data_IF_732089494218
#
_entry.id   IF_732089494218
#
_cell.length_a   1.000
_cell.length_b   1.000
_cell.length_c   1.000
_cell.angle_alpha   90.00
_cell.angle_beta   90.00
_cell.angle_gamma   90.00
#
_symmetry.space_group_name_H-M   'P 1'
#
loop_
_entity.id
_entity.type
_entity.pdbx_description
1 polymer ?
#
# COMPACT_ATOMS: atom_id res chain seq x y z
N UNK A 1 -6.05 -45.07 -29.96
CA UNK A 1 -5.54 -44.18 -29.62
C UNK A 1 -4.34 -44.50 -29.37
N UNK A 2 -3.03 -43.94 -30.14
CA UNK A 2 -1.66 -44.28 -29.02
C UNK A 2 -1.82 -43.44 -27.68
N UNK A 3 -0.59 -44.19 -27.04
CA UNK A 3 -0.50 -43.89 -25.54
C UNK A 3 -0.05 -42.42 -25.57
N UNK A 4 1.07 -42.44 -26.12
CA UNK A 4 1.76 -41.04 -26.68
C UNK A 4 0.26 -39.55 -26.40
N UNK A 5 -0.86 -39.86 -27.31
CA UNK A 5 -1.66 -38.74 -27.93
C UNK A 5 -2.76 -38.90 -26.93
N UNK A 6 -2.74 -39.59 -25.84
CA UNK A 6 -4.00 -39.76 -24.51
C UNK A 6 -3.19 -38.83 -23.75
N UNK A 7 -1.58 -39.05 -23.73
CA UNK A 7 -0.61 -38.43 -22.23
C UNK A 7 -0.88 -37.09 -22.91
N UNK A 8 -0.95 -36.48 -24.43
CA UNK A 8 -0.51 -35.70 -24.42
C UNK A 8 -2.06 -34.47 -23.79
N UNK A 9 -3.25 -35.31 -24.61
CA UNK A 9 -4.27 -35.00 -24.50
C UNK A 9 -4.61 -34.30 -22.61
N UNK A 10 -4.49 -35.70 -22.09
CA UNK A 10 -4.69 -35.72 -20.37
C UNK A 10 -3.53 -34.58 -19.92
N UNK A 11 -2.63 -34.29 -20.26
CA UNK A 11 -1.56 -33.11 -20.09
C UNK A 11 -2.22 -32.03 -20.36
N UNK A 12 -2.87 -31.55 -21.50
CA UNK A 12 -3.44 -30.24 -22.14
C UNK A 12 -4.67 -30.03 -20.72
N UNK A 13 -5.61 -30.89 -20.71
CA UNK A 13 -6.53 -30.72 -19.91
C UNK A 13 -6.52 -30.64 -18.24
N UNK A 14 -5.31 -31.22 -18.04
CA UNK A 14 -4.58 -30.86 -16.71
C UNK A 14 -4.14 -29.56 -16.70
N UNK A 15 -3.54 -28.84 -17.71
CA UNK A 15 -2.90 -27.87 -17.96
C UNK A 15 -4.47 -26.14 -17.98
N UNK A 16 -5.03 -27.00 -18.90
CA UNK A 16 -6.25 -26.31 -18.78
C UNK A 16 -7.04 -25.59 -16.98
N UNK A 17 -7.61 -26.82 -16.42
CA UNK A 17 -8.07 -27.23 -15.75
C UNK A 17 -6.93 -26.30 -14.32
N UNK A 18 -5.90 -26.41 -14.66
CA UNK A 18 -5.01 -25.99 -13.31
C UNK A 18 -5.12 -24.13 -13.73
N UNK A 19 -4.82 -23.86 -15.00
CA UNK A 19 -4.90 -22.32 -15.51
C UNK A 19 -6.82 -22.00 -14.80
N UNK A 20 -7.68 -22.71 -14.97
CA UNK A 20 -9.15 -22.26 -14.90
C UNK A 20 -9.41 -21.87 -13.24
N UNK A 21 -8.26 -22.95 -12.62
CA UNK A 21 -8.56 -23.12 -11.02
C UNK A 21 -7.32 -21.86 -10.48
N UNK A 22 -6.12 -21.68 -11.10
CA UNK A 22 -5.77 -20.39 -10.66
C UNK A 22 -6.15 -18.99 -10.76
N UNK A 23 -6.58 -18.94 -12.17
CA UNK A 23 -7.88 -17.06 -12.35
C UNK A 23 -9.09 -17.46 -11.58
N UNK A 24 -9.37 -18.80 -10.77
CA UNK A 24 -10.18 -18.23 -9.66
C UNK A 24 -9.97 -17.94 -8.53
N UNK A 25 -8.96 -18.69 -8.40
CA UNK A 25 -8.00 -17.77 -6.88
C UNK A 25 -7.69 -16.80 -7.05
N UNK A 26 -7.39 -16.15 -8.10
CA UNK A 26 -6.47 -15.11 -8.55
C UNK A 26 -7.55 -14.11 -8.12
N UNK A 27 -8.18 -14.06 -8.90
CA UNK A 27 -9.65 -13.30 -8.68
C UNK A 27 -10.56 -13.22 -7.24
N UNK A 28 -9.88 -14.01 -6.76
CA UNK A 28 -10.63 -13.76 -5.33
C UNK A 28 -9.72 -13.23 -4.45
N UNK A 29 -8.67 -13.41 -4.70
CA UNK A 29 -7.25 -12.31 -4.06
C UNK A 29 -7.29 -10.95 -4.42
N UNK A 30 -7.43 -10.86 -6.12
CA UNK A 30 -7.06 -9.54 -6.12
C UNK A 30 -8.54 -8.49 -6.13
N UNK A 31 -9.62 -9.09 -5.67
CA UNK A 31 -10.95 -8.77 -5.25
C UNK A 31 -10.83 -8.21 -3.89
N UNK A 32 -9.87 -8.91 -2.75
CA UNK A 32 -10.32 -8.32 -1.33
C UNK A 32 -9.43 -7.42 -1.56
N UNK A 33 -7.83 -7.84 -2.18
CA UNK A 33 -7.04 -6.73 -2.17
C UNK A 33 -7.38 -5.92 -2.73
N UNK A 34 -8.31 -4.77 -4.00
CA UNK A 34 -8.46 -4.13 -4.60
C UNK A 34 -9.72 -3.11 -3.42
N UNK A 35 -10.34 -4.23 -2.72
CA UNK A 35 -11.37 -3.54 -2.01
C UNK A 35 -10.42 -2.81 -0.84
N UNK A 36 -9.37 -3.46 -0.28
CA UNK A 36 -8.53 -3.32 0.88
C UNK A 36 -7.68 -1.93 0.74
N UNK A 37 -6.93 -1.90 -0.60
CA UNK A 37 -6.31 -0.69 -1.11
C UNK A 37 -7.27 0.25 -1.14
N UNK A 38 -8.67 0.29 -2.06
CA UNK A 38 -9.57 1.28 -2.03
C UNK A 38 -9.93 2.01 -0.59
N UNK A 39 -10.30 0.83 0.33
CA UNK A 39 -10.64 1.60 1.76
C UNK A 39 -9.23 2.85 2.19
N UNK A 40 -8.34 2.11 2.07
CA UNK A 40 -7.19 2.85 2.56
C UNK A 40 -6.65 3.94 1.77
N UNK A 41 -6.71 4.33 0.67
CA UNK A 41 -7.04 5.65 0.09
C UNK A 41 -7.60 6.32 -0.36
N UNK A 42 -9.29 5.49 0.31
CA UNK A 42 -10.36 7.20 0.59
C UNK A 42 -10.01 7.56 1.64
N UNK A 43 -9.64 7.43 2.77
CA UNK A 43 -8.96 8.24 3.83
C UNK A 43 -7.85 9.32 3.58
N UNK A 44 -7.22 8.97 2.90
CA UNK A 44 -5.86 9.75 2.34
C UNK A 44 -6.60 11.65 2.12
N UNK A 45 -7.18 11.81 0.53
CA UNK A 45 -7.34 13.00 0.38
C UNK A 45 -8.03 14.29 1.46
N UNK A 46 -8.54 13.70 2.17
CA UNK A 46 -9.23 15.01 3.22
C UNK A 46 -8.50 14.46 5.01
N UNK A 47 -7.46 13.94 4.94
CA UNK A 47 -7.10 13.42 6.18
C UNK A 47 -6.62 14.68 7.00
N UNK A 48 -5.90 15.68 6.52
CA UNK A 48 -5.54 16.75 7.12
C UNK A 48 -6.79 17.95 6.95
N UNK A 49 -7.97 18.44 5.77
CA UNK A 49 -9.18 18.90 6.32
C UNK A 49 -10.04 18.37 7.41
N UNK A 50 -9.82 17.07 7.65
CA UNK A 50 -10.81 16.10 9.01
C UNK A 50 -10.52 17.21 10.19
N UNK A 51 -8.76 17.15 10.16
CA UNK A 51 -8.46 16.87 11.50
C UNK A 51 -8.06 18.89 11.83
N UNK A 52 -7.97 19.47 10.67
CA UNK A 52 -8.20 20.72 10.58
C UNK A 52 -9.56 21.52 10.99
N UNK A 53 -10.97 20.29 10.81
CA UNK A 53 -11.91 20.89 11.17
C UNK A 53 -12.11 20.84 12.70
N UNK A 54 -11.35 19.84 13.28
CA UNK A 54 -11.50 19.12 14.73
C UNK A 54 -10.17 20.74 15.52
N UNK A 55 -10.22 21.97 14.75
CA UNK A 55 -8.95 22.69 15.02
C UNK A 55 -8.16 21.86 15.84
N UNK A 56 -7.55 21.23 15.18
CA UNK A 56 -5.49 20.76 15.19
C UNK A 56 -4.64 21.74 14.37
N UNK A 57 -3.88 21.98 14.71
CA UNK A 57 -2.48 22.79 14.40
C UNK A 57 -1.48 21.72 13.37
N UNK A 58 -0.41 22.42 12.77
CA UNK A 58 -0.25 21.88 11.84
C UNK A 58 1.09 21.04 12.79
N UNK A 59 1.50 21.36 13.87
CA UNK A 59 2.37 20.05 14.82
C UNK A 59 1.62 18.91 15.48
N UNK A 60 0.57 19.07 15.70
CA UNK A 60 -0.55 18.33 16.39
C UNK A 60 -0.50 17.19 15.39
N UNK A 61 -1.06 17.72 14.02
CA UNK A 61 -1.68 16.48 12.91
C UNK A 61 -0.11 15.95 12.71
N UNK A 62 0.85 16.58 12.57
CA UNK A 62 2.44 16.11 12.21
C UNK A 62 2.66 15.10 13.28
N UNK A 63 2.53 15.32 14.74
CA UNK A 63 2.69 13.53 15.33
C UNK A 63 1.82 13.14 15.43
N UNK A 64 0.53 13.21 15.13
CA UNK A 64 -0.29 11.87 14.95
C UNK A 64 0.22 11.20 13.75
N UNK A 65 0.62 11.68 12.54
CA UNK A 65 1.14 10.61 11.48
C UNK A 65 2.95 10.16 11.83
N UNK A 66 3.30 10.85 12.65
CA UNK A 66 4.45 10.51 13.47
C UNK A 66 4.00 9.05 13.86
N UNK A 67 3.49 8.74 15.17
CA UNK A 67 2.50 7.99 15.76
C UNK A 67 2.41 6.75 15.44
N UNK A 68 1.78 6.88 14.42
CA UNK A 68 0.77 5.79 12.93
C UNK A 68 2.37 5.20 12.12
N UNK A 69 2.97 6.10 11.80
CA UNK A 69 4.79 5.37 11.14
C UNK A 69 5.71 4.66 12.42
N UNK A 70 5.58 5.29 13.50
CA UNK A 70 6.57 4.47 15.00
C UNK A 70 5.41 3.30 14.92
N UNK A 71 4.17 3.63 15.27
CA UNK A 71 3.55 2.04 15.96
C UNK A 71 3.46 1.04 14.52
N UNK A 72 3.33 1.66 13.30
CA UNK A 72 3.98 0.23 12.09
C UNK A 72 5.07 -0.06 12.21
N UNK A 73 6.16 0.42 12.15
CA UNK A 73 7.71 0.29 12.85
C UNK A 73 7.90 -0.88 13.34
N UNK A 74 7.21 -0.55 14.74
CA UNK A 74 7.34 -1.87 15.99
C UNK A 74 6.31 -3.12 15.68
N UNK A 75 5.41 -2.59 15.10
CA UNK A 75 4.06 -3.74 14.70
C UNK A 75 4.30 -4.73 13.37
N UNK A 76 5.21 -4.20 12.42
CA UNK A 76 5.59 -4.73 11.16
C UNK A 76 6.54 -6.01 11.94
N UNK A 77 7.57 -5.55 12.61
CA UNK A 77 8.42 -6.43 13.56
C UNK A 77 7.77 -7.40 14.43
N UNK A 78 6.97 -7.47 14.65
CA UNK A 78 6.03 -8.32 15.67
C UNK A 78 4.98 -9.25 15.01
N UNK A 79 4.54 -8.47 13.77
CA UNK A 79 2.79 -8.76 13.50
C UNK A 79 3.14 -10.38 12.63
N UNK A 80 4.64 -10.50 11.83
CA UNK A 80 4.66 -11.37 10.67
C UNK A 80 4.61 -12.62 11.78
N UNK A 81 5.61 -12.15 12.80
CA UNK A 81 5.84 -13.98 13.29
C UNK A 81 4.68 -14.46 14.23
N UNK A 82 3.66 -13.72 14.63
CA UNK A 82 2.31 -13.82 15.05
C UNK A 82 1.69 -14.58 14.38
N UNK A 83 1.48 -13.76 13.12
CA UNK A 83 0.04 -14.59 12.16
C UNK A 83 0.66 -15.81 11.54
N UNK A 84 1.74 -16.37 11.68
CA UNK A 84 2.28 -17.84 11.03
C UNK A 84 2.01 -18.74 12.54
N UNK A 85 1.65 -18.11 13.39
CA UNK A 85 1.06 -19.11 14.73
C UNK A 85 -0.42 -18.61 14.83
N UNK A 86 -1.03 -17.60 15.26
CA UNK A 86 -2.39 -17.63 15.19
C UNK A 86 -3.40 -17.98 13.84
N UNK A 87 -2.55 -17.92 12.74
CA UNK A 87 -3.11 -17.97 11.08
C UNK A 87 -3.48 -16.77 10.83
N UNK A 88 -3.02 -17.14 9.44
CA UNK A 88 -3.04 -15.51 8.39
C UNK A 88 -4.43 -15.29 8.33
N UNK A 89 -4.69 -15.76 8.12
CA UNK A 89 -6.44 -15.93 7.32
C UNK A 89 -7.18 -14.85 8.61
N UNK A 90 -6.91 -15.80 10.24
CA UNK A 90 -7.52 -14.84 11.25
C UNK A 90 -6.65 -13.46 11.89
N UNK A 91 -5.23 -13.36 11.42
CA UNK A 91 -5.03 -12.13 11.23
C UNK A 91 -5.32 -11.11 10.58
N UNK A 92 -5.90 -11.73 9.23
CA UNK A 92 -6.44 -10.39 7.97
C UNK A 92 -7.65 -9.75 8.89
N UNK A 93 -8.17 -10.94 9.36
CA UNK A 93 -9.89 -10.76 10.48
C UNK A 93 -9.69 -9.64 11.16
N UNK A 94 -8.52 -10.25 12.12
CA UNK A 94 -8.10 -8.61 12.85
C UNK A 94 -7.73 -7.79 12.57
N UNK A 95 -7.00 -7.12 11.69
CA UNK A 95 -6.49 -6.20 10.78
C UNK A 95 -7.89 -5.13 10.22
N UNK A 96 -9.07 -6.34 10.19
CA UNK A 96 -10.41 -5.49 9.94
C UNK A 96 -10.88 -4.63 10.99
N UNK A 97 -10.81 -5.67 11.56
CA UNK A 97 -11.27 -5.09 13.59
C UNK A 97 -10.02 -3.74 13.84
N UNK A 98 -9.08 -3.84 13.50
CA UNK A 98 -8.45 -3.34 14.11
C UNK A 98 -8.77 -1.96 13.58
N UNK A 99 -8.60 -1.69 12.14
CA UNK A 99 -8.52 -0.70 11.09
C UNK A 99 -9.99 -0.13 11.23
N UNK A 100 -11.35 -0.90 11.35
CA UNK A 100 -12.18 -0.43 11.71
C UNK A 100 -12.73 0.60 12.85
N UNK A 101 -11.58 -0.02 13.94
CA UNK A 101 -11.89 0.83 15.16
C UNK A 101 -11.03 2.15 15.10
N UNK A 102 -10.12 1.62 14.37
CA UNK A 102 -9.07 3.21 14.37
C UNK A 102 -9.45 3.94 13.78
N UNK A 103 -10.34 3.67 12.47
CA UNK A 103 -11.08 4.68 11.92
C UNK A 103 -12.35 5.56 12.67
N UNK A 104 -13.39 4.72 13.47
CA UNK A 104 -14.32 4.65 14.73
C UNK A 104 -13.75 6.26 15.47
N UNK A 105 -12.61 5.80 15.87
CA UNK A 105 -11.62 6.44 17.02
C UNK A 105 -11.54 7.59 16.45
N UNK A 106 -10.77 7.68 14.79
CA UNK A 106 -10.83 9.03 14.27
C UNK A 106 -11.83 10.10 13.83
N UNK A 107 -13.14 9.78 13.85
CA UNK A 107 -14.63 10.20 13.88
C UNK A 107 -14.90 10.99 15.52
N UNK A 108 -14.01 11.05 15.99
CA UNK A 108 -14.43 11.55 17.55
C UNK A 108 -13.06 12.94 17.10
N UNK A 109 -13.68 14.05 17.70
CA UNK A 109 -13.15 15.79 18.19
C UNK A 109 -12.11 15.10 19.37
N UNK A 110 -11.27 14.05 20.04
CA UNK A 110 -10.88 14.15 20.87
C UNK A 110 -9.32 13.70 20.63
N UNK A 111 -8.43 14.45 20.75
CA UNK A 111 -7.06 14.10 20.53
C UNK A 111 -6.12 13.30 21.31
N UNK A 112 -6.22 12.44 22.48
CA UNK A 112 -6.68 11.56 23.00
C UNK A 112 -6.97 9.99 21.91
N UNK A 113 -8.17 10.04 22.01
CA UNK A 113 -8.88 9.41 21.22
C UNK A 113 -7.71 9.00 19.46
N UNK A 114 -7.74 10.40 18.82
CA UNK A 114 -6.92 10.61 17.07
C UNK A 114 -5.41 10.27 18.01
N UNK A 115 -4.64 10.06 18.79
CA UNK A 115 -3.65 9.44 19.25
C UNK A 115 -4.05 7.79 19.25
N UNK A 116 -4.98 7.12 20.03
CA UNK A 116 -5.14 6.13 19.85
C UNK A 116 -5.38 5.81 18.71
N UNK A 117 -6.12 5.99 17.64
CA UNK A 117 -6.31 5.83 16.40
C UNK A 117 -5.40 5.77 15.54
N UNK A 118 -4.34 6.36 15.57
CA UNK A 118 -3.17 6.00 14.57
C UNK A 118 -2.21 5.18 15.03
N UNK A 119 -2.29 5.00 16.70
CA UNK A 119 -1.48 3.65 16.89
C UNK A 119 -2.28 2.43 16.58
N UNK A 120 -3.52 2.40 16.55
CA UNK A 120 -4.34 1.20 15.91
C UNK A 120 -4.08 1.31 14.00
N UNK A 121 -3.72 2.71 13.43
CA UNK A 121 -4.03 2.88 12.43
C UNK A 121 -2.92 1.81 11.77
N UNK A 122 -1.59 2.63 12.62
CA UNK A 122 -0.06 1.82 12.61
C UNK A 122 0.06 0.61 12.25
N UNK A 123 -0.65 -0.28 13.17
CA UNK A 123 -0.59 -1.93 13.73
C UNK A 123 -1.25 -2.34 12.58
N UNK A 124 -2.49 -1.83 11.96
CA UNK A 124 -3.25 -2.36 11.03
C UNK A 124 -2.36 -2.04 9.37
N UNK A 125 -1.81 -1.11 9.02
CA UNK A 125 -0.75 -0.48 8.35
C UNK A 125 0.10 -1.90 7.66
N UNK A 126 0.76 -2.19 9.02
CA UNK A 126 1.91 -3.43 9.17
C UNK A 126 0.87 -4.68 9.23
N UNK A 127 0.16 -4.81 9.46
CA UNK A 127 -0.84 -6.14 9.28
C UNK A 127 -0.85 -6.74 7.53
N UNK A 128 -1.61 -5.53 7.00
CA UNK A 128 -2.06 -5.34 5.33
C UNK A 128 -0.81 -5.59 4.91
N UNK A 129 0.28 -5.35 4.65
CA UNK A 129 1.46 -5.25 4.25
C UNK A 129 2.42 -6.48 3.98
N UNK A 130 2.20 -7.13 5.31
CA UNK A 130 2.71 -8.52 5.73
C UNK A 130 2.00 -9.70 5.75
N UNK A 131 0.89 -9.38 6.02
CA UNK A 131 -0.34 -11.05 6.18
C UNK A 131 -1.05 -11.19 4.88
N UNK A 132 -1.41 -10.22 4.35
CA UNK A 132 -2.43 -10.68 3.12
C UNK A 132 -1.43 -11.50 1.85
N UNK A 133 -0.13 -10.78 1.53
CA UNK A 133 0.77 -11.20 0.74
C UNK A 133 1.16 -12.46 1.20
N UNK A 134 1.50 -12.85 2.19
CA UNK A 134 1.65 -14.18 2.87
C UNK A 134 1.03 -14.74 2.72
N UNK A 135 -0.09 -14.38 3.37
CA UNK A 135 -1.18 -15.64 2.78
C UNK A 135 -1.39 -16.18 1.47
N UNK A 136 -0.94 -15.33 0.13
CA UNK A 136 -1.53 -15.29 -1.10
C UNK A 136 -0.10 -16.36 -1.37
N UNK A 137 1.03 -15.93 -0.77
CA UNK A 137 2.02 -16.70 -0.96
C UNK A 137 2.35 -17.96 -0.76
N UNK A 138 1.73 -18.44 0.52
CA UNK A 138 1.32 -19.71 1.25
C UNK A 138 0.47 -20.63 0.28
N UNK A 139 -0.74 -20.17 -0.25
CA UNK A 139 -2.10 -21.24 -0.80
C UNK A 139 -1.79 -20.93 -2.12
N UNK A 140 -0.70 -20.15 -2.71
CA UNK A 140 -0.38 -20.00 -4.33
C UNK A 140 0.82 -21.45 -3.99
N UNK A 141 1.56 -21.50 -3.05
CA UNK A 141 2.51 -22.77 -3.26
C UNK A 141 1.90 -23.77 -2.77
N UNK A 142 1.24 -24.29 -1.83
CA UNK A 142 0.63 -25.11 -1.43
C UNK A 142 -0.57 -25.68 -2.54
N UNK A 143 -0.98 -24.82 -3.27
CA UNK A 143 -1.95 -25.71 -4.81
C UNK A 143 -0.56 -25.99 -5.96
N UNK A 144 0.98 -26.17 -5.76
CA UNK A 144 1.31 -26.42 -6.22
C UNK A 144 1.78 -25.20 -8.34
N UNK A 145 1.11 -24.15 -7.91
CA UNK A 145 0.97 -23.24 -9.30
C UNK A 145 2.58 -22.45 -9.41
N UNK A 146 2.92 -22.35 -10.64
CA UNK A 146 4.13 -21.88 -11.24
C UNK A 146 4.36 -20.51 -10.34
N UNK A 147 5.79 -20.56 -10.07
CA UNK A 147 6.17 -18.91 -9.73
C UNK A 147 6.19 -17.65 -10.45
N UNK A 148 6.06 -17.54 -12.07
CA UNK A 148 5.84 -17.09 -12.53
C UNK A 148 4.61 -16.45 -12.44
N UNK A 149 3.44 -17.06 -11.96
CA UNK A 149 1.89 -16.25 -12.07
C UNK A 149 1.50 -15.74 -10.72
N UNK A 150 2.53 -16.32 -9.73
CA UNK A 150 2.57 -15.35 -8.35
C UNK A 150 3.15 -14.06 -9.07
N UNK A 151 4.16 -13.77 -9.60
CA UNK A 151 4.69 -12.59 -9.93
C UNK A 151 4.26 -11.52 -11.20
N UNK A 152 3.40 -12.83 -11.22
CA UNK A 152 2.44 -11.76 -12.46
C UNK A 152 1.03 -11.66 -12.49
N UNK A 153 0.73 -12.10 -10.79
CA UNK A 153 -0.65 -11.33 -10.03
C UNK A 153 0.14 -9.79 -9.06
N UNK A 154 1.34 -10.07 -8.88
CA UNK A 154 1.83 -8.51 -7.39
C UNK A 154 2.02 -7.83 -8.92
N UNK A 155 2.06 -8.24 -10.36
CA UNK A 155 2.31 -6.82 -11.12
C UNK A 155 1.25 -6.27 -11.36
N UNK A 156 0.12 -7.09 -11.25
CA UNK A 156 -1.39 -6.77 -11.02
C UNK A 156 -1.99 -6.18 -10.10
N UNK A 157 -1.45 -6.93 -8.95
CA UNK A 157 -2.04 -6.29 -7.33
C UNK A 157 -1.52 -4.53 -7.33
N UNK A 158 0.07 -4.44 -8.03
CA UNK A 158 0.69 -2.59 -8.12
C UNK A 158 -0.40 -2.18 -8.92
N UNK A 159 -0.73 -2.22 -10.71
CA UNK A 159 -1.34 -2.18 -11.29
C UNK A 159 -3.03 -1.55 -10.42
N UNK A 160 -3.41 -2.72 -10.18
CA UNK A 160 -4.93 -2.11 -9.46
C UNK A 160 -5.13 -1.40 -7.80
N UNK A 161 -3.66 -1.34 -7.53
CA UNK A 161 -3.69 -0.60 -6.40
C UNK A 161 -3.35 0.87 -7.00
N UNK A 162 -2.66 1.50 -8.08
CA UNK A 162 -2.96 1.97 -8.79
C UNK A 162 -4.06 2.93 -8.75
N UNK A 163 -4.86 2.03 -10.15
CA UNK A 163 -6.52 2.35 -10.02
C UNK A 163 -7.31 2.71 -8.86
N UNK A 164 -7.04 1.86 -7.84
CA UNK A 164 -7.94 2.45 -6.56
C UNK A 164 -7.48 3.25 -5.93
N UNK A 165 -5.99 4.00 -6.20
CA UNK A 165 -6.03 5.76 -5.49
C UNK A 165 -6.50 6.32 -6.38
N UNK A 166 -6.28 6.78 -7.71
CA UNK A 166 -7.07 7.52 -8.40
C UNK A 166 -8.82 7.10 -7.73
N UNK A 167 -8.91 6.47 -8.20
CA UNK A 167 -10.68 5.64 -7.66
C UNK A 167 -11.06 6.62 -6.95
N UNK A 168 -10.66 6.13 -5.33
CA UNK A 168 -10.51 6.92 -4.31
C UNK A 168 -10.68 8.11 -4.07
N UNK A 169 -9.53 8.96 -4.28
CA UNK A 169 -9.82 10.05 -4.88
C UNK A 169 -10.92 11.08 -5.26
N UNK A 170 -11.23 10.50 -6.50
CA UNK A 170 -12.61 10.68 -6.84
C UNK A 170 -13.34 10.92 -6.25
N UNK A 171 -13.92 9.49 -5.67
CA UNK A 171 -14.99 9.48 -4.86
C UNK A 171 -14.90 9.72 -3.46
N UNK A 172 -13.54 9.68 -2.63
CA UNK A 172 -13.45 10.65 -1.60
C UNK A 172 -13.85 12.46 -2.07
N UNK A 173 -13.73 12.66 -3.29
CA UNK A 173 -14.70 14.54 -3.04
C UNK A 173 -16.01 14.23 -3.39
N UNK A 174 -16.56 13.09 -4.48
CA UNK A 174 -17.74 13.07 -4.57
C UNK A 174 -18.61 13.09 -3.06
N UNK A 175 -17.85 12.01 -2.13
CA UNK A 175 -18.48 12.02 -0.57
C UNK A 175 -18.41 12.89 -0.16
N UNK A 176 -17.53 13.80 0.20
CA UNK A 176 -16.99 15.03 0.52
C UNK A 176 -18.15 16.24 0.26
N UNK A 177 -18.36 16.41 -1.13
CA UNK A 177 -19.25 17.29 -1.78
C UNK A 177 -20.73 17.34 -1.38
N UNK A 178 -21.30 15.73 -0.60
CA UNK A 178 -22.61 15.47 0.08
C UNK A 178 -22.77 15.54 1.05
N UNK A 179 -21.62 14.88 1.87
CA UNK A 179 -21.71 14.59 3.59
C UNK A 179 -20.90 15.00 4.64
N UNK A 180 -19.71 15.98 4.11
CA UNK A 180 -18.41 16.79 3.89
C UNK A 180 -17.10 15.54 4.77
N UNK A 181 -16.59 15.98 5.29
CA UNK A 181 -14.96 15.22 5.46
C UNK A 181 -15.25 14.15 5.98
N UNK A 182 -16.48 13.58 7.04
CA UNK A 182 -16.09 12.37 8.20
C UNK A 182 -16.83 10.87 6.74
N UNK A 183 -17.36 11.37 5.67
CA UNK A 183 -18.37 10.59 4.51
C UNK A 183 -17.23 9.98 4.04
N UNK A 184 -16.04 10.00 3.59
CA UNK A 184 -14.75 8.79 2.35
C UNK A 184 -14.71 7.94 3.89
N UNK A 185 -14.22 8.20 5.61
CA UNK A 185 -13.93 7.60 6.38
C UNK A 185 -15.02 5.87 6.57
N UNK A 186 -16.25 7.02 6.65
CA UNK A 186 -17.43 5.88 6.69
C UNK A 186 -17.31 4.75 5.78
N UNK A 187 -17.70 5.68 3.81
CA UNK A 187 -17.21 4.73 3.08
C UNK A 187 -16.03 3.51 3.57
N UNK A 188 -15.01 4.16 3.39
CA UNK A 188 -13.84 2.95 3.96
C UNK A 188 -14.20 1.93 5.03
N UNK A 189 -14.70 2.29 6.21
CA UNK A 189 -15.62 1.35 7.00
C UNK A 189 -16.83 0.32 6.30
N UNK A 190 -17.73 0.97 5.39
CA UNK A 190 -18.25 -0.20 4.82
C UNK A 190 -17.36 -1.38 3.83
N UNK A 191 -16.46 -0.99 3.01
CA UNK A 191 -15.53 -1.54 2.25
C UNK A 191 -14.89 -2.74 3.17
N UNK A 192 -14.37 -2.38 4.25
CA UNK A 192 -13.97 -2.54 5.47
C UNK A 192 -14.97 -4.21 5.98
N UNK A 193 -15.78 -3.64 6.44
CA UNK A 193 -16.48 -4.91 6.73
C UNK A 193 -16.91 -5.68 5.78
N UNK A 194 -16.70 -5.62 4.53
CA UNK A 194 -17.33 -6.19 2.88
C UNK A 194 -16.04 -7.35 2.83
N UNK A 195 -14.79 -6.47 2.84
CA UNK A 195 -13.88 -7.33 3.15
C UNK A 195 -13.54 -8.27 4.09
N UNK A 196 -14.65 -8.42 5.38
CA UNK A 196 -13.79 -8.70 6.59
C UNK A 196 -15.22 -10.39 6.66
N UNK A 197 -16.32 -9.80 5.80
CA UNK A 197 -17.25 -10.88 5.16
C UNK A 197 -17.15 -11.89 4.36
N UNK A 198 -16.24 -11.50 3.26
CA UNK A 198 -15.11 -11.67 1.96
C UNK A 198 -14.30 -12.91 2.33
N UNK A 199 -13.49 -12.14 2.87
CA UNK A 199 -12.42 -12.88 3.86
C UNK A 199 -12.49 -14.37 4.67
N UNK A 200 -13.76 -14.24 5.16
CA UNK A 200 -14.50 -15.21 6.26
C UNK A 200 -14.72 -15.91 5.61
N UNK A 201 -15.38 -15.79 4.41
CA UNK A 201 -16.62 -16.76 3.64
C UNK A 201 -15.14 -17.29 2.38
N UNK A 202 -14.65 -16.78 2.17
CA UNK A 202 -13.55 -17.27 1.02
C UNK A 202 -12.47 -17.76 0.96
N UNK A 203 -11.46 -17.19 2.43
CA UNK A 203 -9.76 -17.74 2.48
C UNK A 203 -9.97 -19.03 3.27
N UNK A 204 -9.52 -20.20 3.06
CA UNK A 204 -9.23 -20.85 4.31
C UNK A 204 -8.15 -20.70 5.35
N UNK A 205 -7.70 -20.89 6.33
CA UNK A 205 -6.98 -20.30 7.28
C UNK A 205 -5.91 -21.66 6.96
N UNK A 206 -4.61 -20.41 6.58
CA UNK A 206 -3.25 -21.24 6.68
C UNK A 206 -2.21 -20.61 7.73
N UNK A 207 -1.21 -21.65 7.91
CA UNK A 207 0.00 -21.28 8.88
C UNK A 207 1.18 -21.02 8.12
N UNK A 208 2.30 -20.90 9.21
CA UNK A 208 3.26 -20.32 8.59
C UNK A 208 4.10 -21.92 9.42
N UNK A 209 5.71 -22.35 9.16
CA UNK A 209 6.06 -23.58 9.59
C UNK A 209 6.12 -23.60 10.71
N UNK A 210 5.58 -24.22 11.99
CA UNK A 210 5.86 -24.41 12.76
C UNK A 210 6.33 -25.29 13.50
N UNK A 211 7.71 -25.67 12.93
CA UNK A 211 8.79 -26.02 13.08
C UNK A 211 10.37 -25.14 13.37
N UNK A 212 9.74 -23.85 12.85
CA UNK A 212 10.62 -22.31 13.23
C UNK A 212 10.27 -22.43 14.85
N UNK A 213 11.78 -22.36 15.81
CA UNK A 213 11.82 -22.25 16.73
C UNK A 213 11.71 -21.05 16.95
N UNK A 214 10.66 -20.40 17.94
CA UNK A 214 10.46 -18.52 18.33
C UNK A 214 11.83 -18.36 18.53
N UNK A 215 12.17 -17.05 17.50
CA UNK A 215 13.10 -16.07 17.65
C UNK A 215 12.35 -15.25 18.64
N UNK A 216 13.23 -14.92 19.63
CA UNK A 216 12.60 -13.72 20.51
C UNK A 216 12.78 -12.67 19.52
N UNK A 217 11.49 -11.69 19.28
CA UNK A 217 11.39 -10.62 18.36
C UNK A 217 12.56 -9.95 18.52
N UNK A 218 13.30 -9.55 19.97
CA UNK A 218 14.81 -9.16 20.30
C UNK A 218 15.70 -9.53 19.38
N UNK A 219 15.77 -10.64 19.17
CA UNK A 219 16.92 -11.42 17.93
C UNK A 219 16.75 -11.29 16.91
N UNK A 220 15.62 -11.17 16.44
CA UNK A 220 14.76 -11.18 14.95
C UNK A 220 15.37 -9.85 14.55
N UNK A 221 15.12 -8.85 15.08
CA UNK A 221 15.58 -7.70 15.08
C UNK A 221 16.69 -7.14 15.32
N UNK A 222 17.78 -7.83 16.49
CA UNK A 222 19.06 -7.95 16.02
C UNK A 222 19.88 -8.23 15.18
N UNK A 223 19.34 -9.51 14.50
CA UNK A 223 19.79 -10.19 13.33
C UNK A 223 19.15 -9.34 12.41
N UNK A 224 18.12 -8.55 12.10
CA UNK A 224 17.69 -7.55 11.22
C UNK A 224 18.16 -6.32 10.94
N UNK A 225 18.99 -5.84 12.25
CA UNK A 225 19.91 -4.61 12.27
C UNK A 225 21.32 -5.11 11.96
N UNK A 226 21.93 -6.31 12.20
CA UNK A 226 22.86 -6.74 12.01
C UNK A 226 23.26 -7.18 10.59
N UNK A 227 22.36 -7.75 9.44
CA UNK A 227 22.43 -7.51 7.99
C UNK A 227 22.12 -5.79 7.85
N UNK A 228 21.36 -5.36 7.77
CA UNK A 228 21.63 -3.54 7.66
C UNK A 228 22.59 -3.36 7.74
N UNK A 229 23.47 -3.67 8.70
CA UNK A 229 24.92 -2.77 9.28
C UNK A 229 25.84 -3.42 8.71
N UNK A 230 25.92 -4.73 8.24
CA UNK A 230 27.11 -5.24 7.87
C UNK A 230 26.98 -5.56 6.20
N UNK A 231 26.04 -5.08 5.48
CA UNK A 231 25.81 -5.12 3.82
C UNK A 231 25.89 -3.98 3.53
N UNK A 232 26.74 -2.85 2.70
CA UNK A 232 27.05 -1.81 2.73
C UNK A 232 25.74 -1.27 1.15
N UNK A 233 25.22 -2.95 0.54
CA UNK A 233 24.70 -2.82 -0.72
C UNK A 233 23.32 -2.40 0.56
N UNK A 234 22.78 -3.20 1.24
CA UNK A 234 21.30 -2.65 2.13
C UNK A 234 21.45 -1.67 2.25
N UNK A 235 22.41 -1.10 3.12
CA UNK A 235 22.57 0.22 3.84
C UNK A 235 22.00 1.35 3.30
N UNK A 236 23.36 1.50 1.81
CA UNK A 236 22.55 2.44 0.83
C UNK A 236 21.49 2.70 0.57
N UNK A 237 20.60 1.82 -0.18
CA UNK A 237 19.36 1.20 -0.73
C UNK A 237 18.28 1.83 0.66
N UNK A 238 18.71 1.47 1.71
CA UNK A 238 17.83 1.75 3.29
C UNK A 238 17.76 3.00 3.52
N UNK A 239 18.73 3.82 3.18
CA UNK A 239 19.32 5.30 3.36
C UNK A 239 18.61 6.28 1.88
N UNK A 240 19.23 5.72 0.66
CA UNK A 240 18.07 6.25 -0.39
C UNK A 240 16.56 5.78 -0.14
N UNK A 241 16.31 5.22 -0.03
CA UNK A 241 14.68 4.56 0.51
C UNK A 241 14.03 5.50 1.48
N UNK A 242 14.64 6.04 2.73
CA UNK A 242 14.44 6.84 3.76
C UNK A 242 14.59 8.23 3.30
N UNK A 243 15.34 8.71 2.53
CA UNK A 243 15.22 9.64 2.16
C UNK A 243 14.23 10.47 0.91
N UNK A 244 14.09 9.47 0.30
CA UNK A 244 13.06 9.39 -0.90
C UNK A 244 11.95 9.58 0.09
N UNK A 245 11.13 8.49 1.27
CA UNK A 245 10.54 8.94 1.67
C UNK A 245 9.59 9.92 2.72
N UNK A 246 11.00 10.25 3.13
CA UNK A 246 11.02 11.47 4.35
C UNK A 246 10.52 12.89 3.34
N UNK A 247 11.05 13.00 2.21
CA UNK A 247 10.84 13.89 1.18
C UNK A 247 8.99 13.81 0.80
N UNK A 248 8.84 13.04 0.19
CA UNK A 248 7.08 12.27 0.15
C UNK A 248 6.27 12.64 0.57
N UNK A 249 7.01 12.78 2.38
CA UNK A 249 6.02 12.54 2.80
C UNK A 249 5.69 14.11 4.24
N UNK A 250 7.48 14.97 3.99
CA UNK A 250 6.95 16.22 4.32
C UNK A 250 6.01 16.66 3.08
N UNK A 251 6.11 16.19 1.69
CA UNK A 251 5.37 16.99 0.84
C UNK A 251 3.60 16.15 0.95
N UNK A 252 3.42 15.60 1.41
CA UNK A 252 2.19 14.92 1.56
C UNK A 252 1.65 15.88 3.22
N UNK A 253 2.54 16.49 3.89
CA UNK A 253 1.92 17.35 5.11
C UNK A 253 1.72 18.59 4.59
N UNK A 254 2.64 18.82 3.95
CA UNK A 254 2.30 20.53 3.60
C UNK A 254 1.46 21.13 2.44
N UNK A 255 1.05 19.69 1.34
CA UNK A 255 1.06 20.25 -0.03
C UNK A 255 -1.18 20.31 0.56
N UNK A 256 -1.80 20.36 1.24
CA UNK A 256 -3.07 20.58 1.45
C UNK A 256 -2.37 22.34 2.06
N UNK A 257 -2.13 22.71 3.03
CA UNK A 257 -2.31 23.99 4.08
C UNK A 257 -1.13 25.33 3.00
N UNK A 258 -0.49 24.42 2.28
CA UNK A 258 0.25 25.42 1.08
C UNK A 258 -0.71 25.65 0.13
N UNK A 259 -1.73 24.83 -0.74
CA UNK A 259 -2.86 25.23 -2.08
C UNK A 259 -3.84 26.00 -1.05
N UNK A 260 -4.36 25.84 0.38
CA UNK A 260 -5.06 26.95 1.30
C UNK A 260 -4.56 28.17 1.42
N UNK A 261 -3.47 28.35 1.86
CA UNK A 261 -2.73 29.61 1.92
C UNK A 261 -2.78 30.44 0.35
N UNK A 262 -2.56 29.88 -0.84
CA UNK A 262 -2.95 30.35 -1.93
C UNK A 262 -3.67 30.71 -2.47
N UNK A 263 -5.30 29.98 -2.19
CA UNK A 263 -6.43 30.22 -2.35
C UNK A 263 -7.06 30.95 -1.63
N UNK A 264 -7.03 32.34 -1.95
CA UNK A 264 -7.46 33.67 -1.48
C UNK A 264 -9.62 33.24 -1.71
N UNK A 265 -9.70 33.30 -0.47
CA UNK A 265 -11.53 32.95 -0.02
C UNK A 265 -12.21 32.82 -1.41
N UNK A 266 -12.64 31.31 -1.32
CA UNK A 266 -14.43 31.17 -1.59
C UNK A 266 -14.19 30.24 -2.38
N UNK A 267 -13.40 29.19 -3.23
CA UNK A 267 -13.70 28.08 -3.87
C UNK A 267 -12.78 26.82 -2.88
N UNK A 268 -13.85 26.03 -2.66
CA UNK A 268 -13.81 24.27 -1.67
C UNK A 268 -12.43 23.89 -2.85
N UNK A 269 -11.18 23.78 -2.46
CA UNK A 269 -10.09 23.00 -3.23
C UNK A 269 -10.59 21.37 -3.05
N UNK A 270 -10.90 21.05 -4.56
CA UNK A 270 -11.47 19.86 -5.02
C UNK A 270 -9.75 18.83 -4.57
N UNK A 271 -9.80 18.85 -3.18
CA UNK A 271 -8.68 18.09 -3.03
C UNK A 271 -8.56 16.56 -2.95
N UNK A 272 -9.73 16.09 -3.80
CA UNK A 272 -9.60 14.32 -3.68
C UNK A 272 -9.27 14.65 -5.44
N UNK A 273 -10.14 15.38 -6.32
CA UNK A 273 -9.47 15.44 -7.58
C UNK A 273 -7.81 15.66 -8.26
N UNK A 274 -7.29 16.36 -7.21
CA UNK A 274 -5.94 16.97 -6.90
C UNK A 274 -4.78 15.65 -6.07
N UNK A 275 -5.46 14.46 -5.81
CA UNK A 275 -4.94 13.40 -4.77
C UNK A 275 -5.25 12.31 -6.22
N UNK A 276 -6.21 12.67 -7.15
CA UNK A 276 -6.01 11.63 -8.34
C UNK A 276 -4.90 12.15 -9.10
N UNK A 277 -4.96 13.53 -9.51
CA UNK A 277 -3.97 13.73 -10.77
C UNK A 277 -2.16 13.08 -10.35
N UNK A 278 -1.73 13.51 -8.36
CA UNK A 278 -0.67 13.28 -7.99
C UNK A 278 -0.66 11.37 -8.98
N UNK A 279 -1.83 10.77 -8.16
CA UNK A 279 -1.52 8.94 -8.66
C UNK A 279 -1.84 8.88 -9.91
N UNK A 280 -2.43 9.66 -11.01
CA UNK A 280 -2.52 9.42 -12.42
C UNK A 280 -0.77 9.65 -12.80
N UNK A 281 -0.11 10.75 -12.14
CA UNK A 281 1.22 10.32 -12.52
C UNK A 281 2.08 9.29 -12.07
N UNK A 282 1.81 9.40 -10.90
CA UNK A 282 2.31 7.72 -10.02
C UNK A 282 2.74 7.01 -11.40
N UNK A 283 1.02 6.82 -11.63
CA UNK A 283 0.89 5.43 -12.10
C UNK A 283 1.50 5.66 -13.91
N UNK A 284 1.40 6.81 -14.03
CA UNK A 284 1.98 7.08 -15.38
C UNK A 284 3.51 6.89 -15.67
N UNK A 285 4.24 7.30 -14.42
CA UNK A 285 5.66 7.30 -14.39
C UNK A 285 5.84 5.37 -14.31
N UNK A 286 4.55 4.96 -13.46
CA UNK A 286 5.38 3.19 -13.50
C UNK A 286 5.14 2.50 -14.69
N UNK A 287 4.45 2.71 -15.98
CA UNK A 287 3.82 2.75 -17.14
C UNK A 287 5.14 3.20 -18.22
N UNK A 288 5.69 4.40 -17.84
CA UNK A 288 7.06 4.50 -18.75
C UNK A 288 8.02 3.60 -18.42
N UNK A 289 8.27 3.51 -17.29
CA UNK A 289 9.66 2.57 -16.73
C UNK A 289 9.36 1.14 -17.01
N UNK A 290 8.00 0.58 -17.12
CA UNK A 290 7.65 -0.71 -17.78
C UNK A 290 8.22 -1.00 -19.37
N UNK A 291 7.85 0.35 -19.69
CA UNK A 291 7.70 0.58 -21.59
C UNK A 291 9.48 0.40 -21.52
N UNK A 292 9.73 1.17 -20.91
CA UNK A 292 11.24 1.62 -20.77
C UNK A 292 12.58 0.08 -20.51
N UNK A 293 11.81 -0.48 -19.67
CA UNK A 293 12.38 -1.94 -19.65
C UNK A 293 12.40 -2.90 -20.70
N UNK A 294 10.90 -2.87 -21.54
CA UNK A 294 10.75 -4.05 -22.02
C UNK A 294 11.64 -3.44 -23.54
N UNK A 295 11.78 -2.22 -23.81
CA UNK A 295 12.68 -1.77 -24.87
C UNK A 295 14.00 -1.88 -24.30
N UNK A 296 14.45 -2.12 -23.42
CA UNK A 296 15.91 -2.56 -23.07
C UNK A 296 15.84 -4.09 -23.19
N UNK A 297 14.70 -4.85 -22.93
CA UNK A 297 14.76 -6.34 -23.37
C UNK A 297 14.87 -7.28 -24.97
N UNK A 298 14.54 -5.89 -25.75
CA UNK A 298 13.85 -6.27 -26.98
C UNK A 298 15.03 -5.79 -27.94
N UNK A 299 15.92 -4.68 -27.70
CA UNK A 299 16.94 -4.27 -28.47
C UNK A 299 18.05 -4.98 -27.97
N UNK A 300 19.24 -5.46 -28.51
CA UNK A 300 20.77 -5.50 -28.09
C UNK A 300 21.48 -3.99 -27.83
N UNK A 301 21.85 -4.47 -26.20
CA UNK A 301 22.91 -3.73 -25.64
C UNK A 301 22.87 -2.02 -26.12
N UNK A 302 21.41 -1.34 -26.19
CA UNK A 302 22.17 -0.03 -25.86
C UNK A 302 22.01 0.81 -23.97
N UNK A 303 23.20 1.14 -23.64
CA UNK A 303 22.94 1.57 -22.59
C UNK A 303 22.67 2.43 -21.72
N UNK A 304 21.74 3.42 -22.85
CA UNK A 304 20.63 4.82 -22.81
C UNK A 304 19.88 4.87 -22.05
N UNK A 305 18.86 3.35 -21.65
CA UNK A 305 17.91 3.53 -20.62
C UNK A 305 18.26 2.34 -19.34
N UNK A 306 20.05 1.94 -18.97
CA UNK A 306 20.15 1.67 -17.64
C UNK A 306 19.37 2.05 -16.02
N UNK A 307 18.66 1.46 -15.82
CA UNK A 307 17.74 1.35 -14.50
C UNK A 307 18.51 2.29 -13.69
N UNK A 308 19.92 3.10 -13.62
CA UNK A 308 20.62 4.05 -12.71
C UNK A 308 20.29 5.23 -13.19
N UNK A 309 20.44 4.87 -14.51
CA UNK A 309 20.30 7.19 -15.37
C UNK A 309 18.80 6.71 -15.55
N UNK A 310 17.78 5.90 -15.69
CA UNK A 310 16.44 6.14 -15.63
C UNK A 310 16.23 6.76 -14.01
N UNK A 311 16.95 5.75 -12.89
CA UNK A 311 16.45 6.73 -11.12
C UNK A 311 16.63 8.16 -11.23
N UNK A 312 18.07 7.95 -11.65
CA UNK A 312 19.00 9.32 -11.46
C UNK A 312 17.95 10.67 -11.91
N UNK A 313 18.15 10.76 -13.33
CA UNK A 313 16.62 10.63 -14.32
C UNK A 313 15.46 11.69 -13.60
N UNK A 314 14.87 10.75 -12.73
CA UNK A 314 14.02 11.27 -12.41
C UNK A 314 13.96 11.75 -11.46
N UNK A 315 15.28 11.42 -10.03
CA UNK A 315 15.32 12.26 -8.86
C UNK A 315 16.03 13.45 -9.41
N UNK A 316 16.66 14.06 -10.72
CA UNK A 316 16.71 14.97 -11.04
C UNK A 316 15.59 15.54 -10.80
N UNK A 317 14.81 15.19 -11.90
CA UNK A 317 13.58 15.90 -12.10
C UNK A 317 12.73 16.41 -11.45
N UNK A 318 12.46 15.49 -10.36
CA UNK A 318 12.07 15.82 -8.82
C UNK A 318 12.28 17.00 -8.09
N UNK A 319 13.84 16.56 -7.38
CA UNK A 319 14.82 17.73 -6.89
C UNK A 319 14.31 19.43 -7.89
N UNK A 320 14.63 19.31 -9.11
CA UNK A 320 14.36 20.58 -9.84
C UNK A 320 12.41 21.13 -9.62
N UNK A 321 12.10 19.93 -9.82
CA UNK A 321 10.22 20.46 -9.43
C UNK A 321 10.15 20.97 -7.95
N UNK A 322 11.22 20.83 -6.96
CA UNK A 322 11.25 20.63 -5.22
C UNK A 322 11.36 21.94 -5.28
N UNK A 323 13.08 22.48 -6.28
CA UNK A 323 13.38 23.40 -5.73
C UNK A 323 12.74 25.09 -6.74
N UNK A 324 12.21 24.54 -7.66
CA UNK A 324 11.15 25.77 -8.43
C UNK A 324 10.11 25.93 -7.37
N UNK A 325 9.21 24.69 -6.40
CA UNK A 325 8.51 25.47 -5.94
C UNK A 325 8.96 26.00 -4.58
N UNK A 326 9.95 25.79 -3.69
CA UNK A 326 10.95 26.64 -3.04
C UNK A 326 11.54 27.92 -3.29
N UNK A 327 11.38 27.85 -5.05
CA UNK A 327 11.97 29.52 -4.93
C UNK A 327 10.97 30.56 -4.86
N UNK A 328 9.54 30.10 -6.05
CA UNK A 328 8.68 30.79 -6.07
C UNK A 328 7.82 31.12 -4.78
N UNK A 329 7.74 30.02 -3.74
CA UNK A 329 7.47 29.95 -2.42
C UNK A 329 7.82 31.31 -1.71
N UNK A 330 9.17 31.78 -1.99
CA UNK A 330 9.71 32.95 -1.31
C UNK A 330 9.39 33.77 -1.43
N UNK A 331 8.76 34.52 -2.74
CA UNK A 331 8.20 35.54 -3.71
C UNK A 331 6.91 35.64 -3.70
N UNK A 332 5.85 35.30 -2.93
CA UNK A 332 4.69 35.05 -3.31
C UNK A 332 4.02 35.44 -1.62
#
# INVERSE_FOLDING_TARGET
MNESQANYEINAENQIKMSKTFKSFQKKYLAVYTIVMGADWLQGPYLYMLYQSYGLNLTEIATLFLTGFVSSAFAGTAVGSLADIYGRKSVCIIYCFTMVSALFLRLVSAYSLLFCSHVLSGLSTALLYSVFESWYVSEHTKRGYPPEWRARTFALCTFLNSISAILAGIFSNALVDIWGYRAPYMAAVALLCMVCVVITSTWSENYGNAQQKQKSLGTSLKEGLSVLMQSRNITVIAAAQTLFECSMYIFVLLYTPAIEAISEDTATVALGYLFSTMMLAVMAGSLVFQLCEQINKMGSSSSFFSKDKILAFALCLASCSFMIMAYYGQFS
#
